data_IF_627281081877
#
_entry.id   IF_627281081877
#
_cell.length_a   1.000
_cell.length_b   1.000
_cell.length_c   1.000
_cell.angle_alpha   90.00
_cell.angle_beta   90.00
_cell.angle_gamma   90.00
#
_symmetry.space_group_name_H-M   'P 1'
#
loop_
_entity.id
_entity.type
_entity.pdbx_description
1 polymer ?
#
# COMPACT_ATOMS: atom_id res chain seq x y z
N UNK A 1 6.29 46.41 -1.22
CA UNK A 1 6.07 45.50 -1.60
C UNK A 1 6.66 44.34 -0.40
N UNK A 2 5.46 43.87 0.99
CA UNK A 2 5.98 43.76 1.61
C UNK A 2 7.33 42.20 1.51
N UNK A 3 8.41 42.40 2.04
CA UNK A 3 9.34 40.94 1.64
C UNK A 3 9.01 39.81 2.41
N UNK A 4 7.92 39.60 3.67
CA UNK A 4 7.66 39.03 4.53
C UNK A 4 6.50 38.05 3.98
N UNK A 5 5.95 38.94 3.03
CA UNK A 5 4.94 38.42 2.45
C UNK A 5 4.92 37.46 1.10
N UNK A 6 6.26 37.80 0.65
CA UNK A 6 7.36 37.14 -0.51
C UNK A 6 8.04 35.93 -0.15
N UNK A 7 8.53 36.02 1.02
CA UNK A 7 9.29 34.65 2.34
C UNK A 7 8.45 33.86 2.45
N UNK A 8 7.09 33.98 2.89
CA UNK A 8 6.02 33.47 3.28
C UNK A 8 5.50 32.55 2.14
N UNK A 9 5.40 33.10 1.19
CA UNK A 9 5.14 32.72 0.25
C UNK A 9 5.79 31.67 -0.66
N UNK A 10 7.21 31.60 -0.52
CA UNK A 10 8.04 31.08 -1.06
C UNK A 10 8.35 29.80 -0.56
N UNK A 11 8.08 29.75 0.83
CA UNK A 11 8.04 28.61 2.36
C UNK A 11 7.31 27.63 2.04
N UNK A 12 5.84 28.43 1.26
CA UNK A 12 4.85 27.40 1.15
C UNK A 12 4.82 26.89 -0.18
N UNK A 13 5.16 27.09 -1.26
CA UNK A 13 5.71 26.73 -2.80
C UNK A 13 7.36 25.70 -2.27
N UNK A 14 8.16 25.48 -1.16
CA UNK A 14 8.70 24.74 -0.97
C UNK A 14 8.02 23.87 -0.63
N UNK A 15 7.52 24.00 0.62
CA UNK A 15 6.91 23.09 1.40
C UNK A 15 6.22 22.00 0.57
N UNK A 16 5.34 22.59 -0.11
CA UNK A 16 4.33 21.96 -1.23
C UNK A 16 5.27 20.91 -2.17
N UNK A 17 6.00 21.28 -2.93
CA UNK A 17 7.35 20.82 -3.87
C UNK A 17 7.92 19.91 -3.15
N UNK A 18 8.46 20.02 -1.35
CA UNK A 18 9.11 18.74 -1.03
C UNK A 18 8.31 17.52 -0.99
N UNK A 19 7.53 17.75 -0.24
CA UNK A 19 6.06 16.67 0.33
C UNK A 19 5.41 16.19 -1.12
N UNK A 20 5.33 16.77 -2.00
CA UNK A 20 5.14 16.00 -3.27
C UNK A 20 6.31 15.17 -3.81
N UNK A 21 7.90 15.28 -3.80
CA UNK A 21 8.93 14.72 -3.90
C UNK A 21 8.49 13.26 -2.97
N UNK A 22 8.50 13.54 -1.71
CA UNK A 22 8.32 12.73 -0.74
C UNK A 22 7.09 11.72 -1.21
N UNK A 23 5.81 12.30 -1.18
CA UNK A 23 4.47 11.30 -1.95
C UNK A 23 5.08 10.43 -3.03
N UNK A 24 5.79 11.03 -4.26
CA UNK A 24 6.56 10.00 -5.14
C UNK A 24 7.60 9.03 -5.09
N UNK A 25 7.89 9.07 -4.13
CA UNK A 25 9.13 8.50 -3.68
C UNK A 25 8.61 6.92 -2.84
N UNK A 26 7.21 8.16 -1.85
CA UNK A 26 6.40 6.69 -1.32
C UNK A 26 5.64 5.92 -1.93
N UNK A 27 5.27 6.51 -2.91
CA UNK A 27 4.46 5.49 -4.09
C UNK A 27 5.21 4.47 -4.65
N UNK A 28 6.33 4.66 -5.15
CA UNK A 28 7.49 3.86 -4.97
C UNK A 28 7.56 2.09 -4.72
N UNK A 29 7.39 2.82 -3.00
CA UNK A 29 7.36 1.37 -2.02
C UNK A 29 5.86 0.95 -1.88
N UNK A 30 4.87 1.71 -1.70
CA UNK A 30 3.22 1.66 -1.91
C UNK A 30 3.20 0.70 -3.46
N UNK A 31 3.17 0.70 -4.54
CA UNK A 31 3.33 0.12 -5.73
C UNK A 31 4.07 -1.06 -6.11
N UNK A 32 5.13 -1.42 -5.29
CA UNK A 32 6.13 -2.66 -5.08
C UNK A 32 5.30 -3.41 -3.70
N UNK A 33 4.96 -2.61 -2.79
CA UNK A 33 3.75 -3.97 -1.42
C UNK A 33 2.96 -3.94 -1.84
N UNK A 34 1.72 -3.57 -2.67
CA UNK A 34 0.53 -3.63 -3.58
C UNK A 34 0.84 -4.89 -4.41
N UNK A 35 1.91 -5.12 -5.61
CA UNK A 35 1.63 -6.13 -6.30
C UNK A 35 1.73 -7.28 -5.41
N UNK A 36 3.16 -6.81 -4.36
CA UNK A 36 4.15 -8.44 -3.49
C UNK A 36 2.45 -8.44 -3.07
N UNK A 37 1.71 -8.24 -1.98
CA UNK A 37 0.69 -8.32 -1.45
C UNK A 37 -0.15 -9.22 -2.09
N UNK A 38 -0.77 -9.00 -3.28
CA UNK A 38 -1.33 -9.33 -4.45
C UNK A 38 -1.19 -10.75 -4.99
N UNK A 39 -0.06 -10.43 -5.45
CA UNK A 39 0.35 -11.97 -5.78
C UNK A 39 0.93 -13.17 -4.67
N UNK A 40 1.20 -12.57 -3.69
CA UNK A 40 1.68 -13.48 -2.41
C UNK A 40 -0.27 -14.28 -2.04
N UNK A 41 -0.76 -13.27 -2.12
CA UNK A 41 -2.45 -14.11 -1.49
C UNK A 41 -2.80 -15.06 -2.62
N UNK A 42 -2.82 -13.95 -4.26
CA UNK A 42 -3.44 -15.40 -5.30
C UNK A 42 -2.93 -16.24 -5.24
N UNK A 43 -1.54 -16.37 -5.04
CA UNK A 43 -0.85 -17.46 -5.33
C UNK A 43 -0.91 -18.89 -4.29
N UNK A 44 -1.13 -18.53 -2.94
CA UNK A 44 -1.44 -19.01 -1.92
C UNK A 44 -2.85 -19.53 -2.09
N UNK A 45 -3.93 -18.57 -2.97
CA UNK A 45 -5.24 -19.36 -2.57
C UNK A 45 -5.30 -19.89 -3.99
N UNK A 46 -4.50 -19.57 -5.20
CA UNK A 46 -4.68 -20.63 -6.32
C UNK A 46 -4.04 -22.41 -5.75
N UNK A 47 -3.23 -22.38 -4.98
CA UNK A 47 -2.58 -23.59 -4.33
C UNK A 47 -3.23 -24.20 -3.07
N UNK A 48 -4.45 -23.60 -2.56
CA UNK A 48 -5.24 -23.78 -1.45
C UNK A 48 -6.32 -24.79 -1.95
N UNK A 49 -6.82 -23.79 -3.73
CA UNK A 49 -8.03 -24.39 -3.84
C UNK A 49 -7.86 -25.01 -5.35
N UNK A 50 -6.73 -25.27 -5.41
CA UNK A 50 -6.11 -25.99 -7.00
C UNK A 50 -7.13 -25.21 -7.96
N UNK A 51 -7.39 -24.00 -8.22
CA UNK A 51 -7.89 -22.94 -9.27
C UNK A 51 -7.72 -21.91 -9.28
N UNK A 52 -7.54 -21.83 -10.87
CA UNK A 52 -7.21 -20.05 -10.80
C UNK A 52 -8.02 -18.86 -10.71
N UNK A 53 -9.70 -19.44 -10.19
CA UNK A 53 -10.49 -18.82 -10.36
C UNK A 53 -11.19 -18.97 -8.53
N UNK A 54 -10.04 -19.01 -7.81
CA UNK A 54 -10.77 -19.49 -6.44
C UNK A 54 -11.19 -18.50 -5.53
N UNK A 55 -11.92 -17.09 -6.14
CA UNK A 55 -12.77 -16.29 -6.13
C UNK A 55 -14.28 -17.12 -6.15
N UNK A 56 -14.36 -17.55 -7.00
CA UNK A 56 -15.58 -18.58 -7.14
C UNK A 56 -15.56 -20.02 -6.25
N UNK A 57 -15.29 -19.74 -5.57
CA UNK A 57 -15.09 -21.01 -4.22
C UNK A 57 -16.16 -20.72 -3.37
N UNK A 58 -17.44 -21.18 -3.30
CA UNK A 58 -18.45 -21.58 -2.56
C UNK A 58 -18.21 -20.69 -0.94
N UNK A 59 -18.71 -19.95 -0.54
CA UNK A 59 -18.73 -19.14 0.78
C UNK A 59 -17.34 -19.14 1.05
N UNK A 60 -16.24 -18.46 0.39
CA UNK A 60 -15.17 -17.84 0.87
C UNK A 60 -14.91 -16.67 0.71
N UNK A 61 -15.45 -15.70 -0.23
CA UNK A 61 -16.11 -14.48 -0.28
C UNK A 61 -17.14 -13.93 -0.03
N UNK A 62 -17.33 -12.53 0.86
CA UNK A 62 -18.47 -12.05 1.08
C UNK A 62 -19.31 -11.27 -0.49
N UNK A 63 -20.37 -11.21 -0.32
CA UNK A 63 -21.29 -10.61 -1.43
C UNK A 63 -20.35 -9.25 -1.88
N UNK A 64 -20.07 -8.63 -0.93
CA UNK A 64 -19.10 -7.30 -1.19
C UNK A 64 -18.10 -7.73 -2.01
N UNK A 65 -17.24 -8.60 -1.71
CA UNK A 65 -15.63 -8.57 -2.71
C UNK A 65 -15.60 -9.44 -3.69
N UNK A 66 -17.09 -10.75 -3.72
CA UNK A 66 -17.64 -10.83 -4.53
C UNK A 66 -17.80 -10.18 -5.86
N UNK A 67 -19.07 -9.22 -5.52
CA UNK A 67 -19.03 -8.54 -6.75
C UNK A 67 -18.26 -7.63 -7.01
N UNK A 68 -17.13 -7.23 -6.16
CA UNK A 68 -15.98 -6.67 -6.79
C UNK A 68 -15.81 -6.76 -7.94
N UNK A 69 -15.18 -8.42 -8.17
CA UNK A 69 -14.27 -9.39 -8.58
C UNK A 69 -15.54 -9.35 -9.81
N UNK A 70 -16.81 -9.49 -10.01
CA UNK A 70 -18.12 -9.67 -11.04
C UNK A 70 -17.65 -7.96 -11.73
N UNK A 71 -17.83 -6.74 -11.27
CA UNK A 71 -17.21 -5.70 -11.93
C UNK A 71 -16.07 -5.46 -12.80
N UNK A 72 -15.47 -6.02 -12.59
CA UNK A 72 -14.13 -6.28 -13.10
C UNK A 72 -14.20 -6.83 -14.02
N UNK A 73 -14.96 -8.19 -14.14
CA UNK A 73 -14.73 -9.42 -15.22
C UNK A 73 -16.00 -8.87 -15.99
N UNK A 74 -17.05 -8.25 -15.55
CA UNK A 74 -17.96 -7.55 -16.77
C UNK A 74 -17.81 -6.34 -17.57
N UNK A 75 -16.43 -5.97 -17.16
CA UNK A 75 -15.75 -4.53 -18.16
C UNK A 75 -14.61 -4.87 -18.95
N UNK A 76 -14.46 -5.66 -18.55
CA UNK A 76 -13.34 -6.90 -19.57
C UNK A 76 -13.61 -7.55 -20.34
N UNK A 77 -13.20 -7.85 -21.35
CA UNK A 77 -13.42 -9.13 -22.56
C UNK A 77 -12.99 -10.61 -22.25
N UNK A 78 -13.97 -11.28 -22.05
CA UNK A 78 -13.98 -12.26 -21.05
C UNK A 78 -12.71 -13.55 -20.69
N UNK A 79 -12.78 -13.92 -22.11
CA UNK A 79 -11.11 -14.99 -22.23
C UNK A 79 -10.04 -15.14 -22.14
N UNK A 80 -9.38 -13.35 -22.41
CA UNK A 80 -8.11 -13.35 -21.57
C UNK A 80 -7.99 -13.30 -20.31
N UNK A 81 -9.01 -12.65 -19.57
CA UNK A 81 -8.80 -11.94 -18.28
C UNK A 81 -8.68 -12.57 -17.33
N UNK A 82 -9.06 -14.04 -16.92
CA UNK A 82 -9.33 -15.23 -15.78
C UNK A 82 -7.33 -14.68 -15.11
N UNK A 83 -6.34 -14.85 -16.08
CA UNK A 83 -5.17 -14.39 -15.76
C UNK A 83 -4.78 -12.81 -15.04
N UNK A 84 -5.81 -12.03 -15.38
CA UNK A 84 -5.67 -10.59 -15.41
C UNK A 84 -6.57 -10.07 -14.19
N UNK A 85 -7.64 -10.66 -13.89
CA UNK A 85 -8.35 -10.30 -12.93
C UNK A 85 -7.58 -9.74 -11.40
N UNK A 86 -6.62 -10.56 -10.95
CA UNK A 86 -5.69 -9.83 -9.52
C UNK A 86 -5.09 -8.72 -10.14
N UNK A 87 -4.88 -8.10 -11.44
CA UNK A 87 -4.23 -7.19 -11.39
C UNK A 87 -5.15 -6.03 -11.42
N UNK A 88 -6.46 -6.26 -11.46
CA UNK A 88 -7.68 -4.61 -11.94
C UNK A 88 -8.07 -5.03 -10.70
N UNK A 89 -7.60 -5.58 -9.72
CA UNK A 89 -8.40 -5.52 -8.04
C UNK A 89 -7.59 -4.82 -7.41
N UNK A 90 -7.94 -3.37 -6.76
CA UNK A 90 -7.17 -2.20 -5.76
C UNK A 90 -6.80 -3.31 -4.91
N UNK A 91 -5.65 -2.45 -4.02
CA UNK A 91 -5.24 -2.45 -3.06
C UNK A 91 -6.25 -3.15 -1.67
N UNK A 92 -7.25 -2.19 -1.68
CA UNK A 92 -8.45 -2.38 -0.67
C UNK A 92 -8.98 -3.51 -0.42
N UNK A 93 -9.27 -4.00 -1.69
CA UNK A 93 -9.90 -5.39 -1.86
C UNK A 93 -8.70 -6.60 -0.96
N UNK A 94 -7.27 -6.70 -1.77
CA UNK A 94 -6.76 -7.75 -0.94
C UNK A 94 -6.24 -7.38 1.24
N UNK A 95 -6.30 -6.37 0.83
CA UNK A 95 -5.81 -5.70 2.49
C UNK A 95 -7.76 -6.39 3.04
N UNK A 96 -8.72 -6.10 2.56
CA UNK A 96 -10.20 -6.34 3.29
C UNK A 96 -10.29 -8.07 3.24
N UNK A 97 -9.21 -8.98 2.66
CA UNK A 97 -9.14 -10.26 2.94
C UNK A 97 -8.29 -10.77 4.26
N UNK A 98 -7.29 -9.93 4.21
CA UNK A 98 -7.37 -9.85 6.04
C UNK A 98 -7.27 -9.78 7.05
N UNK A 99 -8.88 -9.11 7.04
CA UNK A 99 -9.25 -9.01 8.56
C UNK A 99 -10.04 -10.52 8.56
N UNK A 100 -10.22 -10.22 10.35
CA UNK A 100 -10.75 -11.34 11.03
C UNK A 100 -11.71 -12.36 10.41
N UNK A 101 -13.07 -11.65 9.56
CA UNK A 101 -13.41 -12.22 8.76
C UNK A 101 -13.09 -13.28 8.16
N UNK A 102 -11.85 -13.49 7.24
CA UNK A 102 -11.10 -14.17 6.50
C UNK A 102 -10.18 -15.20 7.43
N UNK A 103 -9.90 -14.78 8.62
CA UNK A 103 -8.89 -15.75 9.26
C UNK A 103 -8.75 -17.26 9.21
N UNK A 104 -10.25 -17.69 9.13
CA UNK A 104 -9.36 -19.26 8.52
C UNK A 104 -9.82 -19.57 7.01
N UNK A 105 -10.29 -18.96 6.58
CA UNK A 105 -9.83 -18.58 4.67
C UNK A 105 -9.07 -18.99 4.11
N UNK A 106 -8.75 -17.65 4.42
CA UNK A 106 -7.46 -16.64 4.01
C UNK A 106 -6.25 -16.99 4.69
N UNK A 107 -6.10 -16.13 5.70
CA UNK A 107 -4.67 -15.71 6.60
C UNK A 107 -4.06 -17.55 7.04
N UNK A 108 -4.93 -18.31 7.31
CA UNK A 108 -3.92 -19.18 8.03
C UNK A 108 -3.40 -20.25 6.49
N UNK A 109 -4.03 -19.84 5.69
CA UNK A 109 -3.35 -20.44 4.37
C UNK A 109 -1.92 -19.47 3.72
N UNK A 110 -1.72 -18.24 4.30
CA UNK A 110 -0.57 -17.51 3.96
C UNK A 110 0.40 -18.05 4.77
N UNK A 111 0.27 -18.40 6.14
CA UNK A 111 1.46 -18.74 6.76
C UNK A 111 2.46 -17.99 7.25
N UNK A 112 1.88 -16.81 7.30
CA UNK A 112 2.50 -15.75 7.92
C UNK A 112 2.63 -15.57 9.19
N UNK A 113 2.21 -16.38 10.31
CA UNK A 113 2.10 -16.38 11.86
C UNK A 113 3.72 -16.24 12.40
N UNK A 114 4.45 -17.47 11.62
CA UNK A 114 5.86 -17.40 12.00
C UNK A 114 6.92 -15.78 11.88
N UNK A 115 6.40 -15.42 10.55
CA UNK A 115 7.39 -14.18 10.14
C UNK A 115 6.60 -12.70 10.67
N UNK A 116 5.58 -12.74 11.15
CA UNK A 116 5.08 -11.37 11.79
C UNK A 116 4.60 -11.43 13.09
N UNK A 117 4.23 -10.35 13.58
CA UNK A 117 3.63 -10.43 15.24
C UNK A 117 1.99 -10.26 15.17
N UNK A 118 1.55 -11.34 13.91
CA UNK A 118 0.04 -11.84 14.07
C UNK A 118 -0.15 -10.93 13.13
N UNK A 119 -2.00 -11.44 13.21
CA UNK A 119 -2.74 -11.20 11.61
C UNK A 119 -3.21 -9.74 12.37
N UNK A 120 -3.47 -9.22 13.43
CA UNK A 120 -4.22 -8.03 13.61
C UNK A 120 -2.93 -7.20 13.36
N UNK A 121 -2.05 -6.91 13.48
CA UNK A 121 -0.53 -5.82 13.56
C UNK A 121 -0.38 -6.18 11.58
N UNK A 122 -0.23 -6.93 11.18
CA UNK A 122 -0.32 -7.18 9.85
C UNK A 122 -1.31 -6.70 8.75
N UNK A 123 -2.44 -6.81 10.07
CA UNK A 123 -3.52 -6.25 8.90
C UNK A 123 -3.68 -4.28 9.43
N UNK A 124 -3.50 -3.89 10.24
CA UNK A 124 -3.36 -2.83 11.17
C UNK A 124 -2.48 -1.69 10.16
N UNK A 125 -0.90 -2.59 9.86
CA UNK A 125 -0.07 -1.95 9.14
C UNK A 125 -0.48 -1.92 7.81
N UNK A 126 -1.13 -2.72 7.07
CA UNK A 126 -1.77 -3.07 5.64
C UNK A 126 -2.76 -1.41 5.43
N UNK A 127 -3.66 -1.62 6.53
CA UNK A 127 -4.55 -0.91 6.62
C UNK A 127 -4.04 1.26 6.99
N UNK A 128 -3.08 1.38 7.41
CA UNK A 128 -2.44 2.24 6.95
C UNK A 128 -1.85 2.67 6.01
N UNK A 129 -1.14 1.78 5.35
CA UNK A 129 -0.25 2.36 3.58
C UNK A 129 -1.59 2.26 3.09
N UNK A 130 -2.66 1.43 3.18
CA UNK A 130 -4.08 1.98 2.40
C UNK A 130 -4.32 3.25 2.37
N UNK A 131 -4.48 3.55 3.72
CA UNK A 131 -4.79 5.16 3.95
C UNK A 131 -3.48 6.15 3.64
N UNK A 132 -2.82 5.64 3.50
CA UNK A 132 -1.36 6.81 2.90
C UNK A 132 -1.55 6.55 1.43
N UNK A 133 -1.93 5.88 0.39
CA UNK A 133 -2.16 5.46 -0.82
C UNK A 133 -3.16 5.66 -1.57
N UNK A 134 -4.41 5.85 -0.45
CA UNK A 134 -5.62 6.93 -1.05
C UNK A 134 -5.18 8.41 -0.74
N UNK A 135 -4.47 8.64 -0.04
CA UNK A 135 -4.55 10.37 0.47
C UNK A 135 -3.25 10.64 -0.57
N UNK A 136 -2.47 10.11 -1.34
CA UNK A 136 -1.33 9.98 -2.36
C UNK A 136 -2.47 10.25 -3.51
N UNK A 137 -2.86 8.82 -3.73
CA UNK A 137 -3.66 9.20 -4.98
C UNK A 137 -4.59 10.30 -5.55
N UNK A 138 -5.06 10.30 -4.29
CA UNK A 138 -6.13 11.62 -4.45
C UNK A 138 -5.63 13.25 -4.31
N UNK A 139 -4.51 13.78 -4.65
CA UNK A 139 -3.54 14.63 -4.18
C UNK A 139 -3.69 14.96 -2.91
N UNK A 140 -4.12 14.50 -1.61
CA UNK A 140 -4.33 14.74 -0.37
C UNK A 140 -3.40 15.10 0.38
N UNK A 141 -3.20 16.10 1.12
CA UNK A 141 -2.27 16.59 1.97
C UNK A 141 -1.22 15.28 2.90
N UNK A 142 -0.48 15.41 2.87
CA UNK A 142 0.11 13.76 3.97
C UNK A 142 1.11 14.69 5.20
N UNK A 143 1.21 15.85 5.05
CA UNK A 143 2.75 16.33 5.84
C UNK A 143 2.09 16.30 7.87
N UNK A 144 0.76 15.90 7.54
CA UNK A 144 0.06 15.35 9.29
C UNK A 144 0.45 14.17 9.66
N UNK A 145 0.82 13.17 8.47
CA UNK A 145 1.41 11.75 8.91
C UNK A 145 2.32 11.30 9.60
N UNK A 146 2.75 10.86 10.02
CA UNK A 146 4.42 10.07 10.69
C UNK A 146 4.38 9.35 9.10
N UNK A 147 5.36 9.53 8.66
CA UNK A 147 5.58 9.44 7.24
C UNK A 147 6.72 8.40 7.38
N UNK A 148 7.36 8.83 8.67
CA UNK A 148 8.87 7.55 8.68
C UNK A 148 7.78 6.72 9.72
N UNK A 149 7.10 6.34 10.12
CA UNK A 149 6.16 4.98 10.56
C UNK A 149 5.83 3.93 8.91
N UNK A 150 5.06 5.00 8.00
CA UNK A 150 4.63 4.54 7.13
C UNK A 150 5.40 3.97 6.19
N UNK A 151 6.43 4.48 6.00
CA UNK A 151 7.86 4.19 5.40
C UNK A 151 8.56 2.80 5.53
N UNK A 152 8.85 2.56 6.86
CA UNK A 152 9.32 1.40 7.90
C UNK A 152 8.05 0.14 7.82
N UNK A 153 6.83 0.51 7.96
CA UNK A 153 5.43 -0.49 7.83
C UNK A 153 5.38 -1.41 6.48
N UNK A 154 5.76 0.01 5.43
CA UNK A 154 6.09 -0.50 4.00
C UNK A 154 7.27 -1.32 3.46
N UNK A 155 8.28 -0.90 4.44
CA UNK A 155 9.55 -1.78 4.18
C UNK A 155 9.28 -3.37 5.12
N UNK A 156 8.57 -3.30 6.12
CA UNK A 156 8.81 -4.57 6.66
C UNK A 156 7.73 -5.36 6.96
N UNK A 157 6.60 -4.95 6.04
CA UNK A 157 5.32 -5.43 5.28
C UNK A 157 5.83 -6.21 3.97
N UNK A 158 6.49 -5.65 3.08
CA UNK A 158 6.99 -6.14 1.73
C UNK A 158 8.22 -7.07 1.92
N UNK A 159 9.22 -6.88 3.05
CA UNK A 159 10.03 -8.00 3.61
C UNK A 159 9.72 -9.18 4.38
N UNK A 160 8.65 -9.44 4.53
CA UNK A 160 7.40 -10.16 5.51
C UNK A 160 6.82 -11.14 4.37
N UNK A 161 6.76 -10.06 2.82
CA UNK A 161 6.31 -10.64 1.60
C UNK A 161 6.95 -11.64 0.60
N UNK A 162 8.40 -10.86 0.94
CA UNK A 162 9.41 -10.59 -0.19
C UNK A 162 10.55 -10.16 -0.20
N UNK A 163 11.69 -10.69 1.32
CA UNK A 163 12.84 -10.12 1.49
C UNK A 163 13.16 -9.54 0.47
N UNK A 164 13.87 -9.71 -0.45
CA UNK A 164 14.83 -9.84 -1.47
C UNK A 164 14.37 -8.32 -2.27
N UNK A 165 12.64 -8.15 -2.91
CA UNK A 165 12.48 -6.95 -3.41
C UNK A 165 12.62 -6.03 -2.27
N UNK A 166 12.34 -6.27 -0.89
CA UNK A 166 12.07 -5.06 -0.33
C UNK A 166 13.75 -4.30 -0.15
N UNK A 167 14.61 -5.14 -0.10
CA UNK A 167 16.05 -4.79 0.12
C UNK A 167 16.14 -4.04 -1.12
N UNK A 168 15.69 -4.42 -2.39
CA UNK A 168 16.26 -3.93 -3.57
C UNK A 168 15.42 -2.49 -3.92
N UNK A 169 14.37 -2.36 -3.15
CA UNK A 169 12.96 -1.44 -2.95
C UNK A 169 13.83 0.06 -2.63
N UNK A 170 14.68 -0.93 -0.74
CA UNK A 170 15.00 0.03 0.07
C UNK A 170 16.33 0.78 -0.44
N UNK A 171 17.47 -0.10 -0.96
CA UNK A 171 18.67 0.42 -1.70
C UNK A 171 18.38 1.59 -2.71
N UNK A 172 17.20 1.87 -3.09
CA UNK A 172 16.72 2.77 -4.09
C UNK A 172 16.07 3.99 -3.74
N UNK A 173 15.75 3.51 -2.31
CA UNK A 173 15.08 4.71 -1.54
C UNK A 173 14.87 6.49 -1.22
N UNK A 174 14.53 6.69 -1.81
CA UNK A 174 15.14 8.13 -1.14
C UNK A 174 14.43 9.18 -0.28
N UNK A 175 13.32 8.04 0.24
CA UNK A 175 12.19 9.10 1.46
C UNK A 175 12.83 9.66 2.61
N UNK A 176 13.97 8.86 3.03
CA UNK A 176 14.47 9.62 4.46
C UNK A 176 15.22 10.54 4.02
N UNK A 177 15.95 10.43 3.01
CA UNK A 177 16.70 11.83 2.61
C UNK A 177 15.42 12.81 2.42
N UNK A 178 14.75 13.22 1.98
CA UNK A 178 13.88 14.14 1.97
C UNK A 178 12.89 14.55 2.73
N UNK A 179 12.67 12.93 3.96
CA UNK A 179 12.20 13.20 5.13
C UNK A 179 13.10 14.55 6.19
N UNK A 180 14.56 14.45 5.78
CA UNK A 180 15.48 15.19 6.34
C UNK A 180 15.30 16.42 5.87
N UNK A 181 15.53 16.43 4.70
CA UNK A 181 15.29 17.69 4.12
C UNK A 181 14.11 18.79 4.72
N UNK A 182 13.19 17.76 4.48
CA UNK A 182 12.12 18.69 5.03
C UNK A 182 11.83 19.33 6.37
N UNK A 183 12.37 18.05 7.29
CA UNK A 183 12.41 18.85 8.44
C UNK A 183 13.63 19.90 9.01
N UNK A 184 14.46 20.32 7.72
CA UNK A 184 15.56 21.17 8.16
C UNK A 184 15.07 22.96 8.09
N UNK A 185 13.88 22.66 7.19
CA UNK A 185 13.52 23.83 6.57
C UNK A 185 11.76 23.90 7.40
N UNK A 186 11.26 23.11 8.20
CA UNK A 186 10.31 23.45 9.06
C UNK A 186 10.91 23.98 10.71
N UNK A 187 12.05 23.36 10.52
CA UNK A 187 13.28 24.12 12.10
C UNK A 187 13.60 25.32 11.74
N UNK A 188 13.89 25.80 10.70
CA UNK A 188 14.65 27.35 10.37
C UNK A 188 13.50 28.41 9.88
N UNK A 189 12.11 28.32 10.35
CA UNK A 189 11.52 29.36 10.32
C UNK A 189 10.94 29.45 11.68
N UNK A 190 11.67 29.09 12.85
CA UNK A 190 11.48 29.86 13.72
C UNK A 190 12.82 30.97 14.87
N UNK A 191 12.68 32.18 14.17
CA UNK A 191 13.99 33.34 14.88
C UNK A 191 12.77 34.33 14.37
#
# INVERSE_FOLDING_TARGET
>A
MDIRKSQFEENIWYLLFIYSEIAAALWVHIFFFEITLRDFIDTKLQRRYKRLDWWNQPGLLSKREFLQIQRVLNRSNIDELKYQVRTLLPLSFWVALLTKRYFTKVWLNLHLDSLCDGRENFHLRANEILALRNLIAHHREISSRNLIRDHAYLGELTAILDPELAREVEKRSRVLDLLLNARLVGSGGGI
#
